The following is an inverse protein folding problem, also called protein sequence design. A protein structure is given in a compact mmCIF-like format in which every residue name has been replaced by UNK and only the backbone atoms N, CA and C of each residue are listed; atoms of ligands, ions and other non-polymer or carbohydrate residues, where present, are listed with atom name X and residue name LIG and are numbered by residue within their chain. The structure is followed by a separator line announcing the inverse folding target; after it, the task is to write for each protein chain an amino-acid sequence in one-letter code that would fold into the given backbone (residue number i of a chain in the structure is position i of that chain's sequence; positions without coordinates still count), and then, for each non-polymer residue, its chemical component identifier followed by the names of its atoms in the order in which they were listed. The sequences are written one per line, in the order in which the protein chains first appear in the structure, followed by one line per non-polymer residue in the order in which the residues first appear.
data_IF_129126295425
#
_entry.id   IF_129126295425
#
_cell.length_a   1.000
_cell.length_b   1.000
_cell.length_c   1.000
_cell.angle_alpha   90.00
_cell.angle_beta   90.00
_cell.angle_gamma   90.00
#
_symmetry.space_group_name_H-M   'P 1'
#
loop_
_entity.id
_entity.type
_entity.pdbx_description
1 polymer ?
#
# COMPACT_ATOMS: atom_id res chain seq x y z
N UNK A 1 -5.54 -5.33 -11.87
CA UNK A 1 -6.71 -6.20 -10.72
C UNK A 1 -5.99 -5.63 -9.32
N UNK A 2 -7.59 -5.40 -9.49
CA UNK A 2 -7.88 -4.84 -8.30
C UNK A 2 -7.38 -6.11 -7.10
N UNK A 3 -6.71 -6.18 -6.35
CA UNK A 3 -6.59 -7.60 -5.56
C UNK A 3 -8.33 -7.88 -4.71
N UNK A 4 -8.50 -9.16 -4.62
CA UNK A 4 -9.90 -9.33 -4.44
C UNK A 4 -9.55 -9.11 -2.65
N UNK A 5 -10.79 -8.04 -2.07
CA UNK A 5 -10.36 -7.89 -0.86
C UNK A 5 -11.07 -9.15 -0.28
N UNK A 6 -11.79 -10.43 -0.48
CA UNK A 6 -12.28 -11.21 0.11
C UNK A 6 -11.08 -12.00 0.67
N UNK A 7 -9.52 -12.40 -0.08
CA UNK A 7 -8.63 -13.04 0.53
C UNK A 7 -8.02 -12.47 2.00
N UNK A 8 -7.82 -11.24 2.42
CA UNK A 8 -7.52 -10.41 2.99
C UNK A 8 -7.75 -10.25 4.71
N UNK A 9 -7.44 -10.69 5.67
CA UNK A 9 -8.32 -10.39 7.31
C UNK A 9 -7.82 -9.32 7.52
N UNK A 10 -6.57 -8.73 7.44
CA UNK A 10 -6.56 -7.47 7.70
C UNK A 10 -5.74 -6.66 6.54
N UNK A 11 -6.02 -5.29 6.73
CA UNK A 11 -5.64 -4.02 5.86
C UNK A 11 -4.96 -3.19 5.99
N UNK A 12 -3.56 -3.31 6.00
CA UNK A 12 -2.78 -1.54 6.49
C UNK A 12 -2.61 -1.19 5.29
N UNK A 13 -3.13 0.31 5.89
CA UNK A 13 -3.50 1.26 5.13
C UNK A 13 -2.87 2.96 5.55
N UNK A 14 -2.56 3.79 4.46
CA UNK A 14 -2.39 5.01 4.91
C UNK A 14 -3.56 5.94 5.34
N UNK A 15 -3.02 6.62 6.66
CA UNK A 15 -4.17 7.88 6.92
C UNK A 15 -5.30 8.59 5.81
N UNK A 16 -4.33 8.83 4.69
CA UNK A 16 -4.90 9.33 3.78
C UNK A 16 -6.05 8.67 2.78
N UNK A 17 -6.10 7.79 3.61
CA UNK A 17 -7.49 6.10 2.63
C UNK A 17 -8.25 6.18 3.75
N UNK A 18 -8.56 7.41 4.61
CA UNK A 18 -9.47 7.04 5.59
C UNK A 18 -11.29 7.77 4.64
N UNK A 19 -11.42 7.04 3.72
CA UNK A 19 -12.99 7.40 3.49
C UNK A 19 -13.93 6.09 3.70
N UNK A 20 -14.96 7.06 4.02
CA UNK A 20 -15.99 5.84 5.02
C UNK A 20 -16.74 4.88 3.84
N UNK A 21 -16.79 5.72 2.98
CA UNK A 21 -17.56 5.43 1.89
C UNK A 21 -17.41 3.97 0.86
N UNK A 22 -16.08 4.45 0.34
CA UNK A 22 -15.31 3.97 -0.75
C UNK A 22 -14.30 3.13 -0.13
N UNK A 23 -13.72 2.83 1.02
CA UNK A 23 -12.95 2.25 1.82
C UNK A 23 -13.11 1.51 3.14
N UNK A 24 -13.36 2.03 3.50
CA UNK A 24 -13.94 1.37 5.30
C UNK A 24 -14.81 0.60 5.18
N UNK A 25 -16.33 1.30 4.66
CA UNK A 25 -18.15 0.40 4.75
C UNK A 25 -17.36 -1.06 3.64
N UNK A 26 -16.81 -1.05 2.43
CA UNK A 26 -16.41 -2.36 1.99
C UNK A 26 -16.02 -3.02 2.83
N UNK A 27 -14.85 -2.94 3.27
CA UNK A 27 -14.15 -3.95 4.09
C UNK A 27 -14.67 -4.23 5.72
N UNK A 28 -15.28 -3.69 6.06
CA UNK A 28 -16.10 -3.82 7.08
C UNK A 28 -17.13 -5.08 6.72
N UNK A 29 -17.96 -4.56 5.36
CA UNK A 29 -18.96 -5.39 4.61
C UNK A 29 -18.04 -6.73 4.60
N UNK A 30 -16.92 -7.29 4.22
CA UNK A 30 -15.92 -7.90 4.32
C UNK A 30 -15.87 -8.71 5.46
N UNK A 31 -16.18 -7.89 6.91
CA UNK A 31 -15.51 -8.75 8.22
C UNK A 31 -14.00 -8.22 8.05
N UNK A 32 -13.21 -7.55 7.38
CA UNK A 32 -12.09 -7.40 7.31
C UNK A 32 -11.72 -6.09 8.07
N UNK A 33 -10.13 -6.37 9.08
CA UNK A 33 -9.91 -5.48 9.83
C UNK A 33 -8.92 -4.63 9.13
N UNK A 34 -8.84 -3.32 9.84
CA UNK A 34 -8.70 -2.15 9.31
C UNK A 34 -7.42 -1.63 10.22
N UNK A 35 -6.06 -1.89 9.71
CA UNK A 35 -4.93 -1.19 10.79
C UNK A 35 -4.61 0.15 9.97
N UNK A 36 -5.01 1.29 10.39
CA UNK A 36 -4.63 2.38 9.98
C UNK A 36 -5.15 3.52 11.45
N UNK A 37 -4.37 5.29 11.37
CA UNK A 37 -4.83 5.33 12.16
C UNK A 37 -6.15 6.65 11.85
N UNK A 38 -6.72 6.75 12.89
CA UNK A 38 -7.73 7.70 12.53
C UNK A 38 -7.71 8.98 12.19
N UNK A 39 -8.20 9.94 11.64
CA UNK A 39 -7.75 11.26 11.03
C UNK A 39 -7.97 12.15 12.65
N UNK A 40 -7.02 13.22 12.55
CA UNK A 40 -7.09 13.68 13.60
C UNK A 40 -8.42 14.92 13.86
N UNK A 41 -9.09 15.00 12.72
CA UNK A 41 -10.65 16.12 12.46
C UNK A 41 -11.45 15.14 13.00
N UNK A 42 -11.18 13.36 13.21
CA UNK A 42 -12.24 12.66 13.37
C UNK A 42 -13.00 12.66 14.15
N UNK A 43 -14.24 12.58 14.10
CA UNK A 43 -15.55 12.87 15.62
C UNK A 43 -15.08 10.92 15.87
N UNK A 44 -15.03 10.23 15.66
CA UNK A 44 -14.78 8.72 15.87
C UNK A 44 -12.68 8.38 15.77
N UNK A 45 -12.51 8.23 16.95
CA UNK A 45 -10.97 7.89 17.05
C UNK A 45 -11.16 6.30 17.15
N UNK A 46 -11.02 5.67 16.18
CA UNK A 46 -10.80 4.24 16.25
C UNK A 46 -9.40 3.93 17.05
N UNK A 47 -9.44 2.87 17.60
CA UNK A 47 -8.00 1.90 18.01
C UNK A 47 -7.79 1.18 17.25
N UNK A 48 -5.96 0.84 17.09
CA UNK A 48 -5.31 0.23 15.62
C UNK A 48 -4.20 -0.08 16.51
N UNK A 49 -3.95 -1.47 15.85
CA UNK A 49 -2.88 -1.93 15.95
C UNK A 49 -1.37 -1.01 15.65
N UNK A 50 -0.72 -0.68 16.72
CA UNK A 50 0.49 0.42 16.45
C UNK A 50 1.14 -0.24 15.87
N UNK A 51 1.49 -1.89 16.70
CA UNK A 51 2.89 -2.40 16.12
C UNK A 51 2.97 -2.84 14.59
N UNK A 52 1.48 -3.65 14.09
CA UNK A 52 1.14 -3.76 12.77
C UNK A 52 1.20 -2.38 11.81
N UNK A 53 0.75 -1.67 12.36
CA UNK A 53 1.22 -0.09 11.94
C UNK A 53 2.39 -0.03 11.33
N UNK A 54 3.71 -0.14 11.95
CA UNK A 54 4.98 0.03 12.01
C UNK A 54 4.94 -0.57 10.49
N UNK A 55 4.76 -1.60 10.24
CA UNK A 55 5.19 -2.73 9.35
C UNK A 55 5.15 -2.15 7.66
N UNK A 56 4.14 -0.75 7.63
CA UNK A 56 4.29 0.20 6.56
C UNK A 56 5.33 0.57 6.17
N UNK A 57 6.92 0.89 6.98
CA UNK A 57 7.96 1.38 6.51
C UNK A 57 8.54 0.59 5.93
N UNK A 58 8.27 -1.03 5.80
CA UNK A 58 8.62 -1.77 4.92
C UNK A 58 8.29 -1.40 3.37
N UNK A 59 7.34 -1.64 3.15
CA UNK A 59 6.43 -0.70 1.36
C UNK A 59 7.30 0.26 1.29
N UNK A 60 7.61 1.44 2.21
CA UNK A 60 7.95 2.55 1.94
C UNK A 60 9.23 2.44 1.61
N UNK A 61 10.36 1.67 2.06
CA UNK A 61 11.49 1.10 2.06
C UNK A 61 11.98 0.73 0.90
N UNK A 62 10.42 -0.09 0.40
CA UNK A 62 10.47 -1.02 -1.00
C UNK A 62 10.51 0.42 -2.05
N UNK A 63 9.73 1.14 -2.16
CA UNK A 63 9.55 1.92 -2.89
C UNK A 63 10.55 2.55 -3.11
N UNK A 64 11.24 3.32 -2.13
CA UNK A 64 12.57 4.19 -1.87
C UNK A 64 13.48 3.18 -2.89
N UNK A 65 13.90 2.20 -2.44
CA UNK A 65 15.20 1.36 -3.17
C UNK A 65 14.42 1.29 -4.88
N UNK A 66 13.17 1.35 -5.03
CA UNK A 66 12.99 1.36 -6.70
C UNK A 66 12.93 2.51 -7.13
N UNK A 67 12.45 3.78 -6.97
CA UNK A 67 13.39 5.00 -7.31
C UNK A 67 14.66 5.42 -7.26
N UNK A 68 15.43 4.47 -6.48
CA UNK A 68 16.76 4.63 -6.59
C UNK A 68 17.50 4.30 -7.95
N UNK A 69 16.97 3.45 -9.06
CA UNK A 69 16.69 3.46 -10.10
C UNK A 69 16.25 4.13 -10.85
N UNK A 70 17.19 4.97 -11.53
CA UNK A 70 16.94 6.10 -12.62
C UNK A 70 15.97 5.96 -13.75
N UNK A 71 16.20 4.46 -14.36
CA UNK A 71 15.15 4.51 -15.59
C UNK A 71 13.28 4.63 -14.94
N UNK A 72 13.33 3.82 -13.89
CA UNK A 72 12.17 3.68 -12.87
C UNK A 72 11.22 4.92 -12.92
N UNK A 73 12.67 5.64 -11.90
CA UNK A 73 11.85 7.00 -11.33
C UNK A 73 11.40 8.40 -12.38
N UNK A 74 12.00 8.50 -13.21
CA UNK A 74 11.61 9.63 -14.32
C UNK A 74 11.14 8.56 -15.28
N UNK A 75 10.75 7.49 -15.32
CA UNK A 75 9.86 6.99 -16.47
C UNK A 75 10.74 6.70 -18.09
N UNK A 76 12.02 6.63 -18.02
CA UNK A 76 12.19 6.69 -19.45
C UNK A 76 11.76 5.90 -19.98
N UNK A 77 11.30 4.85 -20.28
CA UNK A 77 10.58 3.91 -20.94
C UNK A 77 9.70 4.43 -21.40
N UNK A 78 9.50 4.50 -23.10
CA UNK A 78 8.27 5.22 -23.49
C UNK A 78 7.33 3.75 -23.97
N UNK A 79 6.79 2.80 -24.06
CA UNK A 79 6.54 1.62 -23.65
C UNK A 79 6.06 1.36 -22.70
N UNK A 80 4.47 1.09 -22.10
CA UNK A 80 4.25 0.98 -20.95
C UNK A 80 4.91 -0.52 -20.73
N UNK A 81 4.80 -1.81 -21.57
CA UNK A 81 4.86 -2.73 -21.39
C UNK A 81 6.53 -2.96 -21.05
N UNK A 82 8.11 -2.10 -21.11
CA UNK A 82 9.32 -2.16 -21.04
C UNK A 82 9.26 -1.60 -19.80
N UNK A 83 8.44 -0.69 -19.23
CA UNK A 83 8.25 0.14 -17.82
C UNK A 83 8.13 -1.25 -16.98
N UNK A 84 6.67 -1.36 -17.03
CA UNK A 84 6.28 -2.44 -16.16
C UNK A 84 7.46 -3.49 -16.37
N UNK A 85 7.88 -3.88 -17.31
CA UNK A 85 8.79 -5.49 -17.11
C UNK A 85 10.36 -4.58 -16.31
N UNK A 86 10.61 -4.05 -16.36
CA UNK A 86 11.88 -2.75 -15.82
C UNK A 86 11.35 -2.74 -14.17
N UNK A 87 10.04 -2.49 -13.66
CA UNK A 87 9.19 -2.39 -12.44
C UNK A 87 9.77 -3.83 -11.83
N UNK A 88 8.99 -4.94 -12.63
CA UNK A 88 9.16 -6.40 -12.32
C UNK A 88 10.61 -6.77 -11.45
N UNK A 89 11.40 -6.45 -12.89
CA UNK A 89 12.90 -7.09 -12.90
C UNK A 89 13.23 -6.40 -10.89
N UNK A 90 13.06 -5.06 -11.48
CA UNK A 90 13.82 -4.85 -9.94
C UNK A 90 13.08 -4.67 -8.96
N UNK A 91 11.55 -5.29 -8.65
CA UNK A 91 11.20 -5.86 -7.51
C UNK A 91 11.81 -6.88 -7.30
N UNK A 92 11.96 -7.91 -8.09
CA UNK A 92 12.46 -9.22 -7.69
C UNK A 92 13.79 -9.62 -6.89
N UNK A 93 14.30 -8.28 -7.46
CA UNK A 93 15.85 -8.16 -7.34
C UNK A 93 16.01 -7.03 -5.58
N UNK A 94 15.25 -6.38 -5.14
CA UNK A 94 14.47 -5.69 -4.16
C UNK A 94 14.11 -6.97 -3.11
N UNK A 95 13.23 -7.77 -3.54
CA UNK A 95 12.39 -9.20 -2.82
C UNK A 95 13.82 -9.76 -1.95
N UNK A 96 14.75 -10.08 -2.96
CA UNK A 96 16.04 -11.08 -2.31
C UNK A 96 16.93 -10.58 -1.57
N UNK A 97 16.87 -9.51 -1.22
CA UNK A 97 18.09 -8.61 -1.07
C UNK A 97 17.56 -7.87 0.58
#
# INVERSE_FOLDING_TARGET
MLLDLSLSQTWLMDKAYNSRDRVIAPILAAKGQIVMPAKSNSIDQRDYDRHLYKARHLIENFFAKLKQYRAIATRYDKLAQNFLSAIYLASTIISIN
#
